data_IF_052763362077
#
_entry.id   IF_052763362077
#
_cell.length_a   1.000
_cell.length_b   1.000
_cell.length_c   1.000
_cell.angle_alpha   90.00
_cell.angle_beta   90.00
_cell.angle_gamma   90.00
#
_symmetry.space_group_name_H-M   'P 1'
#
loop_
_entity.id
_entity.type
_entity.pdbx_description
1 polymer ?
#
# COMPACT_ATOMS: atom_id res chain seq x y z
N UNK A 1 -15.49 68.12 -55.99
CA UNK A 1 -16.37 67.43 -54.73
C UNK A 1 -16.99 66.51 -55.37
N UNK A 2 -16.90 64.72 -54.93
CA UNK A 2 -15.84 64.56 -54.56
C UNK A 2 -16.30 62.72 -54.75
N UNK A 3 -15.06 62.12 -55.41
CA UNK A 3 -14.24 60.96 -54.29
C UNK A 3 -14.89 60.12 -53.56
N UNK A 4 -15.25 59.33 -54.24
CA UNK A 4 -14.53 58.10 -53.63
C UNK A 4 -15.69 56.88 -53.55
N UNK A 5 -15.20 55.42 -54.05
CA UNK A 5 -14.59 54.63 -53.22
C UNK A 5 -14.63 52.84 -53.62
N UNK A 6 -13.71 52.95 -54.88
CA UNK A 6 -13.76 51.51 -54.98
C UNK A 6 -12.51 50.96 -53.96
N UNK A 7 -13.33 49.88 -53.05
CA UNK A 7 -12.74 49.54 -52.37
C UNK A 7 -11.94 48.00 -53.19
N UNK A 8 -10.50 48.37 -52.93
CA UNK A 8 -9.52 47.23 -53.77
C UNK A 8 -9.40 46.61 -52.30
N UNK A 9 -9.96 44.99 -52.79
CA UNK A 9 -10.22 43.79 -52.17
C UNK A 9 -8.27 43.37 -52.47
N UNK A 10 -7.95 43.39 -51.43
CA UNK A 10 -6.75 42.65 -50.81
C UNK A 10 -6.68 41.40 -50.90
N UNK A 11 -6.48 40.56 -51.61
CA UNK A 11 -6.02 39.18 -51.49
C UNK A 11 -5.24 39.19 -51.07
N UNK A 12 -5.35 37.00 -50.46
CA UNK A 12 -4.81 36.39 -49.66
C UNK A 12 -3.41 36.65 -50.05
N UNK A 13 -3.05 35.79 -51.16
CA UNK A 13 -2.00 36.04 -52.02
C UNK A 13 -0.83 37.44 -51.43
N UNK A 14 -1.68 38.74 -51.87
CA UNK A 14 -1.02 39.92 -51.48
C UNK A 14 -0.51 40.18 -50.08
N UNK A 15 -0.76 39.52 -49.13
CA UNK A 15 -0.68 39.30 -47.55
C UNK A 15 0.24 38.78 -47.29
N UNK A 16 0.24 37.64 -48.07
CA UNK A 16 1.57 36.37 -47.96
C UNK A 16 2.51 37.16 -48.93
N UNK A 17 2.77 37.74 -50.12
CA UNK A 17 3.89 38.05 -50.68
C UNK A 17 4.58 39.24 -49.94
N UNK A 18 3.94 39.92 -49.43
CA UNK A 18 4.09 41.07 -48.31
C UNK A 18 5.37 40.69 -47.10
N UNK A 19 4.76 39.67 -46.48
CA UNK A 19 5.44 38.99 -45.01
C UNK A 19 6.84 38.32 -45.74
N UNK A 20 6.86 37.88 -46.74
CA UNK A 20 8.45 37.42 -47.21
C UNK A 20 9.09 38.67 -47.82
N UNK A 21 8.95 39.98 -47.68
CA UNK A 21 9.92 40.53 -48.12
C UNK A 21 10.53 41.36 -47.20
N UNK A 22 10.56 41.04 -45.55
CA UNK A 22 11.05 41.70 -44.65
C UNK A 22 11.65 41.03 -43.79
N UNK A 23 12.42 39.89 -43.74
CA UNK A 23 13.15 38.94 -43.48
C UNK A 23 14.38 38.82 -43.89
N UNK A 24 15.56 38.83 -42.97
CA UNK A 24 17.00 38.87 -44.03
C UNK A 24 17.20 37.42 -43.27
N UNK A 25 17.87 37.11 -44.36
CA UNK A 25 18.27 35.24 -44.19
C UNK A 25 19.13 35.02 -42.76
N UNK A 26 19.11 35.80 -42.00
CA UNK A 26 20.11 35.60 -40.52
C UNK A 26 18.70 35.62 -39.86
N UNK A 27 17.43 36.61 -39.77
CA UNK A 27 16.74 36.69 -38.97
C UNK A 27 15.96 35.03 -39.48
N UNK A 28 15.56 34.33 -40.77
CA UNK A 28 14.94 33.21 -41.09
C UNK A 28 15.78 32.01 -40.50
N UNK A 29 17.02 32.25 -40.47
CA UNK A 29 18.00 31.25 -39.71
C UNK A 29 18.08 30.97 -38.10
N UNK A 30 18.03 32.26 -37.51
CA UNK A 30 17.63 32.39 -36.20
C UNK A 30 16.24 31.77 -36.00
N UNK A 31 15.08 32.38 -36.57
CA UNK A 31 13.81 31.82 -36.02
C UNK A 31 13.93 30.25 -36.76
N UNK A 32 14.52 29.60 -37.41
CA UNK A 32 14.36 27.99 -37.65
C UNK A 32 15.49 27.34 -36.29
N UNK A 33 16.16 27.99 -36.29
CA UNK A 33 17.05 27.61 -34.49
C UNK A 33 16.17 27.17 -33.47
N UNK A 34 15.98 28.45 -33.34
CA UNK A 34 14.41 29.14 -32.21
C UNK A 34 13.44 27.52 -32.40
N UNK A 35 12.79 27.51 -33.80
CA UNK A 35 11.86 26.26 -33.74
C UNK A 35 12.39 25.14 -32.96
N UNK A 36 13.84 24.92 -33.71
CA UNK A 36 14.60 23.57 -33.57
C UNK A 36 14.96 23.21 -32.26
N UNK A 37 15.20 24.64 -31.41
CA UNK A 37 15.52 24.43 -29.84
C UNK A 37 14.28 24.33 -28.98
N UNK A 38 12.95 24.43 -29.54
CA UNK A 38 11.77 24.48 -28.99
C UNK A 38 11.23 22.86 -29.03
N UNK A 39 11.32 22.54 -30.71
CA UNK A 39 10.83 21.54 -30.53
C UNK A 39 11.78 20.17 -29.75
N UNK A 40 13.26 20.52 -29.67
CA UNK A 40 13.91 19.73 -29.12
C UNK A 40 13.81 19.71 -27.40
N UNK A 41 13.51 21.03 -27.14
CA UNK A 41 12.96 21.01 -25.50
C UNK A 41 11.48 20.56 -25.16
N UNK A 42 10.74 20.54 -26.14
CA UNK A 42 9.41 19.37 -26.05
C UNK A 42 9.78 18.26 -26.24
N UNK A 43 10.04 17.16 -26.50
CA UNK A 43 11.01 16.30 -26.93
C UNK A 43 11.45 15.91 -25.52
N UNK A 44 12.22 17.01 -24.95
CA UNK A 44 12.74 16.20 -23.70
C UNK A 44 11.84 16.15 -22.62
N UNK A 45 10.63 17.39 -22.53
CA UNK A 45 9.95 17.32 -21.27
C UNK A 45 8.76 16.02 -21.73
N UNK A 46 8.57 15.75 -22.94
CA UNK A 46 7.43 14.25 -23.21
C UNK A 46 8.39 13.01 -22.90
N UNK A 47 9.70 13.23 -22.77
CA UNK A 47 10.48 11.92 -22.74
C UNK A 47 10.51 12.13 -21.27
N UNK A 48 10.71 13.00 -20.30
CA UNK A 48 10.73 12.96 -18.81
C UNK A 48 9.51 12.78 -18.33
N UNK A 49 8.52 13.50 -18.81
CA UNK A 49 6.56 12.88 -18.36
C UNK A 49 6.26 11.35 -18.50
N UNK A 50 6.99 10.65 -19.69
CA UNK A 50 6.83 9.21 -20.55
C UNK A 50 7.75 8.84 -19.05
N UNK A 51 8.98 8.73 -18.60
CA UNK A 51 9.77 8.29 -17.79
C UNK A 51 9.27 8.26 -16.39
N UNK A 52 8.64 9.56 -16.25
CA UNK A 52 8.25 8.94 -14.64
C UNK A 52 6.39 8.32 -14.64
N UNK A 53 6.01 8.76 -15.73
CA UNK A 53 4.76 7.48 -15.97
C UNK A 53 4.95 6.01 -15.34
N UNK A 54 6.11 6.17 -16.16
CA UNK A 54 6.83 4.53 -16.18
C UNK A 54 7.26 3.70 -14.87
N UNK A 55 7.80 5.09 -14.13
CA UNK A 55 8.55 4.54 -12.89
C UNK A 55 7.14 4.69 -12.42
N UNK A 56 5.75 5.37 -12.35
CA UNK A 56 4.82 5.13 -11.38
C UNK A 56 3.96 3.72 -11.85
N UNK A 57 4.24 3.32 -12.88
CA UNK A 57 3.23 1.72 -13.44
C UNK A 57 4.12 1.11 -12.84
N UNK A 58 5.47 1.11 -11.78
CA UNK A 58 5.67 -0.36 -11.63
C UNK A 58 4.72 -0.79 -10.84
N UNK A 59 4.06 -2.42 -11.32
CA UNK A 59 3.15 -3.04 -11.00
C UNK A 59 3.82 -4.03 -9.96
N UNK A 60 3.56 -3.54 -8.92
CA UNK A 60 4.07 -4.49 -7.43
C UNK A 60 2.91 -5.65 -7.40
N UNK A 61 3.86 -6.77 -7.74
CA UNK A 61 3.43 -8.18 -7.37
C UNK A 61 3.23 -8.56 -6.01
N UNK A 62 2.36 -9.12 -5.47
CA UNK A 62 1.88 -9.70 -4.04
C UNK A 62 2.95 -10.94 -3.82
N UNK A 63 4.01 -11.53 -3.15
CA UNK A 63 4.49 -12.45 -2.74
C UNK A 63 4.00 -12.91 -1.43
N UNK A 64 3.75 -14.64 -1.89
CA UNK A 64 2.97 -15.20 -0.68
C UNK A 64 4.04 -16.16 0.00
N UNK A 65 4.01 -16.50 1.30
CA UNK A 65 5.28 -17.56 2.12
C UNK A 65 4.75 -18.53 1.06
N UNK A 66 5.92 -19.59 1.48
CA UNK A 66 6.16 -20.82 1.01
C UNK A 66 5.56 -21.48 1.87
N UNK A 67 4.82 -22.37 1.26
CA UNK A 67 3.83 -23.33 2.27
C UNK A 67 2.48 -23.54 2.00
N UNK A 68 1.91 -24.06 3.17
CA UNK A 68 0.60 -24.31 3.07
C UNK A 68 -0.28 -23.40 2.79
N UNK A 69 -0.32 -22.78 1.69
CA UNK A 69 -1.34 -21.59 0.92
C UNK A 69 -2.63 -22.00 1.65
N UNK A 70 -3.25 -22.51 2.37
CA UNK A 70 -4.31 -22.89 3.33
C UNK A 70 -4.56 -22.26 5.02
N UNK A 71 -3.16 -21.81 5.18
CA UNK A 71 -3.61 -21.58 6.43
C UNK A 71 -3.85 -20.21 6.41
N UNK A 72 -4.52 -19.69 7.73
CA UNK A 72 -5.18 -18.55 8.52
C UNK A 72 -4.60 -18.31 9.76
N UNK A 73 -3.96 -17.58 9.96
CA UNK A 73 -3.44 -16.94 11.18
C UNK A 73 -3.88 -16.62 12.51
N UNK A 74 -5.52 -15.89 11.99
CA UNK A 74 -6.10 -14.84 12.92
C UNK A 74 -7.67 -16.25 13.58
N UNK A 75 -8.06 -17.31 12.23
CA UNK A 75 -8.77 -18.12 12.93
C UNK A 75 -8.87 -18.64 14.68
N UNK A 76 -9.45 -18.23 15.39
CA UNK A 76 -9.40 -19.32 16.72
C UNK A 76 -10.34 -19.72 16.97
N UNK A 77 -10.27 -21.57 17.37
CA UNK A 77 -10.93 -22.57 17.32
C UNK A 77 -11.34 -22.05 18.76
N UNK A 78 -12.95 -21.43 18.94
CA UNK A 78 -13.09 -22.11 20.00
C UNK A 78 -14.88 -22.82 19.71
N UNK A 79 -14.62 -23.87 21.24
CA UNK A 79 -16.10 -24.82 21.26
C UNK A 79 -17.01 -25.26 20.42
N UNK A 80 -16.40 -25.55 18.77
CA UNK A 80 -17.59 -26.00 18.49
C UNK A 80 -18.69 -24.35 17.26
N UNK A 81 -17.76 -23.36 18.01
CA UNK A 81 -18.75 -22.39 17.22
C UNK A 81 -17.39 -21.67 16.90
N UNK A 82 -17.19 -21.93 15.53
CA UNK A 82 -16.28 -20.90 14.58
C UNK A 82 -16.82 -19.60 13.91
N UNK A 83 -16.26 -18.36 14.46
CA UNK A 83 -16.64 -17.33 13.85
C UNK A 83 -15.78 -17.07 12.15
N UNK A 84 -15.31 -18.07 12.41
CA UNK A 84 -15.04 -18.48 10.63
C UNK A 84 -15.73 -19.94 10.28
N UNK A 85 -16.52 -20.37 9.03
CA UNK A 85 -17.18 -21.49 8.76
C UNK A 85 -16.21 -22.47 8.50
N UNK A 86 -14.89 -22.28 8.35
CA UNK A 86 -14.20 -23.05 8.15
C UNK A 86 -13.36 -23.68 9.20
N UNK A 87 -14.03 -23.63 10.27
CA UNK A 87 -12.75 -24.23 11.67
C UNK A 87 -12.95 -26.12 11.50
N UNK A 88 -14.35 -26.34 11.03
CA UNK A 88 -14.71 -27.63 10.87
C UNK A 88 -14.52 -28.12 9.22
N UNK A 89 -13.85 -27.42 8.60
CA UNK A 89 -13.83 -27.85 7.19
C UNK A 89 -12.48 -27.42 6.96
N UNK A 90 -11.10 -28.08 6.95
CA UNK A 90 -9.97 -27.56 6.12
C UNK A 90 -10.03 -25.97 5.35
N UNK A 91 -9.57 -25.31 5.57
CA UNK A 91 -9.95 -24.36 4.36
C UNK A 91 -9.33 -24.51 3.71
N UNK A 92 -10.32 -24.58 2.44
CA UNK A 92 -10.81 -25.17 0.83
C UNK A 92 -9.67 -24.24 -0.04
N UNK A 93 -9.77 -22.99 0.29
CA UNK A 93 -9.61 -22.07 -0.30
C UNK A 93 -8.24 -20.71 0.55
N UNK A 94 -7.51 -20.82 -0.71
CA UNK A 94 -5.95 -20.06 -0.60
C UNK A 94 -6.47 -18.33 0.19
N UNK A 95 -6.25 -18.37 1.19
CA UNK A 95 -6.35 -16.43 1.96
C UNK A 95 -5.97 -15.49 0.79
N UNK A 96 -7.28 -14.76 0.32
CA UNK A 96 -7.30 -13.48 -0.07
C UNK A 96 -6.82 -12.68 0.32
N UNK A 97 -6.75 -12.48 1.85
CA UNK A 97 -6.26 -11.16 2.40
C UNK A 97 -5.40 -11.68 3.33
N UNK A 98 -5.00 -10.34 4.31
CA UNK A 98 -3.91 -10.70 4.85
C UNK A 98 -3.63 -9.53 5.72
N UNK A 99 -3.36 -9.77 7.64
CA UNK A 99 -3.68 -9.32 8.10
C UNK A 99 -2.96 -7.51 8.04
N UNK A 100 -3.79 -6.51 8.51
CA UNK A 100 -2.87 -5.20 7.82
C UNK A 100 -1.81 -4.83 8.97
N UNK A 101 -1.57 -4.94 10.03
CA UNK A 101 0.02 -4.50 10.61
C UNK A 101 1.01 -6.45 10.72
N UNK A 102 0.73 -7.04 10.77
CA UNK A 102 2.17 -8.63 10.58
C UNK A 102 1.46 -9.12 8.95
N UNK A 103 1.18 -8.45 8.20
CA UNK A 103 0.98 -9.07 6.56
C UNK A 103 0.86 -10.88 6.73
N UNK A 104 0.46 -10.85 7.53
CA UNK A 104 0.29 -12.72 7.71
C UNK A 104 -1.21 -12.91 7.18
N UNK A 105 -0.87 -14.30 6.47
CA UNK A 105 -2.50 -14.26 5.43
C UNK A 105 -3.83 -14.53 6.48
N UNK A 106 -4.84 -14.34 6.02
CA UNK A 106 -6.29 -14.74 6.53
C UNK A 106 -7.44 -14.53 5.75
N UNK A 107 -8.14 -15.34 5.95
CA UNK A 107 -9.47 -15.65 5.37
C UNK A 107 -10.13 -14.30 5.22
N UNK A 108 -11.18 -14.34 4.12
CA UNK A 108 -11.92 -13.30 3.98
C UNK A 108 -12.55 -13.05 5.49
N UNK A 109 -13.33 -14.30 5.79
CA UNK A 109 -14.35 -13.85 7.50
C UNK A 109 -13.38 -12.98 8.97
N UNK A 110 -12.10 -13.90 8.93
CA UNK A 110 -11.45 -13.24 9.62
C UNK A 110 -10.87 -11.78 9.46
N UNK A 111 -10.82 -11.58 7.84
CA UNK A 111 -10.43 -9.88 7.42
C UNK A 111 -11.63 -9.58 7.72
N UNK A 112 -13.13 -9.79 7.54
CA UNK A 112 -13.84 -9.17 7.73
C UNK A 112 -14.33 -8.81 9.45
N UNK A 113 -14.56 -9.74 10.31
CA UNK A 113 -14.24 -9.55 11.56
C UNK A 113 -13.33 -8.92 12.48
N UNK A 114 -12.28 -8.63 11.81
CA UNK A 114 -10.98 -7.60 12.13
C UNK A 114 -11.44 -6.48 11.94
N UNK A 115 -11.82 -6.06 10.75
CA UNK A 115 -12.02 -4.58 10.38
C UNK A 115 -13.49 -4.11 11.16
N UNK A 116 -14.36 -5.01 11.80
CA UNK A 116 -15.37 -4.66 12.65
C UNK A 116 -15.20 -4.20 13.73
N UNK A 117 -14.08 -4.79 14.09
CA UNK A 117 -13.75 -4.83 15.72
C UNK A 117 -13.35 -3.39 16.18
N UNK A 118 -13.30 -2.86 17.00
CA UNK A 118 -13.52 -1.74 17.83
C UNK A 118 -12.44 -1.70 19.05
N UNK A 119 -10.79 -1.63 18.45
CA UNK A 119 -9.88 -1.61 19.11
C UNK A 119 -9.62 -0.99 20.48
N UNK A 120 -10.62 -0.73 21.42
CA UNK A 120 -10.42 -0.43 22.69
C UNK A 120 -9.20 -0.52 23.36
N UNK A 121 -8.94 0.58 24.34
CA UNK A 121 -7.42 0.40 24.73
C UNK A 121 -7.76 0.86 26.25
N UNK A 122 -7.91 0.55 27.47
CA UNK A 122 -8.15 0.42 28.33
C UNK A 122 -6.79 0.33 29.81
N UNK A 123 -7.18 1.13 30.73
CA UNK A 123 -5.87 1.18 31.48
C UNK A 123 -5.87 -0.22 31.98
N UNK A 124 -4.90 -1.08 32.64
CA UNK A 124 -4.50 -2.18 32.96
C UNK A 124 -3.82 -2.33 34.35
N UNK A 125 -4.53 -2.50 35.64
CA UNK A 125 -4.32 -2.06 37.08
C UNK A 125 -2.92 -2.83 37.05
N UNK A 126 -2.58 -4.04 36.54
CA UNK A 126 -1.37 -5.03 36.63
C UNK A 126 -0.12 -5.00 36.11
N UNK A 127 -0.23 -4.04 34.83
CA UNK A 127 0.76 -3.72 34.07
C UNK A 127 0.98 -2.12 34.52
N UNK A 128 -0.05 -1.27 34.75
CA UNK A 128 0.57 0.07 34.79
C UNK A 128 -0.18 0.98 33.88
N UNK A 129 -0.20 0.43 32.93
CA UNK A 129 -0.47 1.02 31.85
C UNK A 129 -1.26 0.85 31.07
N UNK A 130 -1.63 1.73 29.54
CA UNK A 130 -2.82 1.30 28.64
C UNK A 130 -2.52 0.48 27.63
N UNK A 131 -3.57 -0.50 27.26
CA UNK A 131 -3.48 -1.38 26.63
C UNK A 131 -4.74 -2.48 26.27
N UNK A 132 -4.73 -2.63 24.80
CA UNK A 132 -6.07 -3.54 24.17
C UNK A 132 -6.42 -4.55 24.90
N UNK A 133 -7.58 -4.66 25.30
CA UNK A 133 -8.22 -6.12 25.86
C UNK A 133 -8.76 -6.88 24.80
N UNK A 134 -8.40 -7.03 23.52
CA UNK A 134 -8.39 -7.78 22.68
C UNK A 134 -7.08 -8.20 21.71
N UNK A 135 -6.89 -9.56 21.58
CA UNK A 135 -5.84 -9.57 20.42
C UNK A 135 -5.73 -9.05 19.23
N UNK A 136 -4.33 -8.38 19.08
CA UNK A 136 -4.68 -7.98 17.92
C UNK A 136 -4.20 -8.50 16.58
N UNK A 137 -4.18 -10.28 16.72
CA UNK A 137 -4.52 -10.65 15.16
C UNK A 137 -5.57 -11.15 14.96
N UNK A 138 -6.60 -11.89 16.32
CA UNK A 138 -7.82 -12.13 15.82
C UNK A 138 -8.60 -11.28 16.17
N UNK A 139 -8.54 -10.42 17.36
CA UNK A 139 -9.18 -9.63 17.50
C UNK A 139 -10.36 -9.73 18.38
N UNK A 140 -9.98 -10.78 19.18
CA UNK A 140 -11.03 -11.61 20.01
C UNK A 140 -10.16 -11.66 21.49
N UNK A 141 -11.25 -11.38 22.69
CA UNK A 141 -11.04 -11.42 24.01
C UNK A 141 -10.10 -12.76 24.33
N UNK A 142 -9.73 -12.42 25.61
CA UNK A 142 -9.08 -14.10 25.80
C UNK A 142 -7.96 -13.80 27.10
N UNK A 143 -7.51 -14.82 26.92
CA UNK A 143 -5.93 -15.06 27.58
C UNK A 143 -4.91 -14.18 27.02
N UNK A 144 -4.38 -13.33 27.26
CA UNK A 144 -3.81 -11.90 26.27
C UNK A 144 -2.36 -12.29 26.82
N UNK A 145 -1.29 -12.08 26.24
CA UNK A 145 -0.05 -11.94 26.59
C UNK A 145 0.22 -10.67 26.13
N UNK A 146 1.01 -9.40 27.11
CA UNK A 146 0.89 -7.96 27.03
C UNK A 146 2.23 -7.45 26.20
N UNK A 147 2.57 -7.03 25.25
CA UNK A 147 3.69 -6.33 24.84
C UNK A 147 4.71 -5.37 26.20
N UNK A 148 5.58 -5.79 26.19
CA UNK A 148 6.67 -5.18 27.60
C UNK A 148 6.97 -3.80 27.12
N UNK A 149 7.08 -3.12 26.18
CA UNK A 149 7.45 -2.10 25.36
C UNK A 149 6.96 -0.88 25.73
N UNK A 150 7.49 -0.19 26.54
CA UNK A 150 6.01 0.88 26.86
C UNK A 150 5.08 1.93 26.09
N UNK A 151 5.83 2.17 25.21
CA UNK A 151 4.84 2.46 23.78
C UNK A 151 3.81 2.03 23.52
N UNK A 152 3.94 0.76 23.74
CA UNK A 152 3.04 -0.86 23.10
C UNK A 152 2.19 -0.43 23.59
N UNK A 153 0.90 -0.69 23.18
CA UNK A 153 -0.51 -1.17 23.68
C UNK A 153 -1.08 -2.52 23.44
N UNK A 154 -0.34 -3.31 22.65
CA UNK A 154 -0.49 -4.46 21.43
C UNK A 154 -0.65 -5.41 22.52
N UNK A 155 -1.65 -6.45 22.29
CA UNK A 155 -1.77 -7.96 23.30
C UNK A 155 -1.70 -9.36 22.40
N UNK A 156 -1.60 -10.12 22.46
CA UNK A 156 -1.76 -11.26 21.99
C UNK A 156 -2.14 -12.30 22.60
N UNK A 157 -3.17 -12.96 21.85
CA UNK A 157 -3.89 -14.57 22.82
C UNK A 157 -2.62 -15.66 22.71
N UNK A 158 -2.38 -16.05 23.34
CA UNK A 158 -1.74 -17.76 23.25
C UNK A 158 -1.58 -18.36 22.30
N UNK A 159 -3.47 -18.52 21.81
CA UNK A 159 -3.80 -19.47 20.76
C UNK A 159 -3.17 -18.70 19.25
N UNK A 160 -2.92 -17.83 19.28
CA UNK A 160 -2.07 -16.19 17.59
C UNK A 160 -0.82 -16.59 17.87
N UNK A 161 -0.05 -16.75 19.22
CA UNK A 161 1.05 -16.87 19.24
C UNK A 161 1.73 -18.45 18.87
N UNK A 162 0.95 -19.37 19.57
CA UNK A 162 1.32 -20.74 18.82
C UNK A 162 0.77 -20.86 17.33
N UNK A 163 0.10 -20.20 17.02
CA UNK A 163 -0.14 -20.46 15.56
C UNK A 163 0.87 -20.03 14.90
N UNK A 164 1.53 -18.64 15.12
CA UNK A 164 2.46 -17.96 14.19
C UNK A 164 3.68 -18.64 14.52
N UNK A 165 4.06 -18.75 15.58
CA UNK A 165 6.08 -19.66 16.58
C UNK A 165 5.72 -20.51 16.67
N UNK A 166 4.63 -21.75 17.20
CA UNK A 166 4.61 -22.84 17.67
C UNK A 166 4.87 -23.10 19.12
N UNK A 167 4.96 -24.02 19.39
CA UNK A 167 4.71 -24.53 20.84
C UNK A 167 5.66 -23.92 21.40
N UNK A 168 6.84 -24.59 20.86
CA UNK A 168 8.81 -24.36 21.79
C UNK A 168 8.47 -22.80 21.45
N UNK A 169 8.55 -22.01 20.72
CA UNK A 169 8.57 -20.14 20.95
C UNK A 169 7.51 -19.93 21.82
N UNK A 170 6.16 -20.47 21.97
CA UNK A 170 5.19 -19.97 22.78
C UNK A 170 6.16 -20.05 24.22
N UNK A 171 6.09 -21.33 24.83
CA UNK A 171 6.86 -21.38 26.08
C UNK A 171 7.35 -20.63 26.24
N UNK A 172 8.51 -19.95 25.48
CA UNK A 172 9.95 -19.26 25.71
C UNK A 172 9.59 -17.55 25.81
N UNK A 173 8.25 -17.10 24.99
CA UNK A 173 8.02 -16.13 25.47
C UNK A 173 6.67 -15.84 26.81
N UNK A 174 6.25 -16.78 27.00
CA UNK A 174 5.75 -17.12 28.03
C UNK A 174 6.27 -16.54 29.62
N UNK A 175 7.93 -17.46 29.28
CA UNK A 175 9.14 -17.39 30.45
C UNK A 175 9.80 -16.07 30.27
N UNK A 176 9.27 -15.27 29.36
CA UNK A 176 9.88 -14.42 28.91
C UNK A 176 9.51 -12.82 29.53
N UNK A 177 10.20 -12.20 30.08
CA UNK A 177 9.54 -10.95 31.30
C UNK A 177 10.82 -9.78 31.04
N UNK A 178 10.73 -8.54 30.27
CA UNK A 178 9.25 -8.11 29.04
C UNK A 178 9.49 -9.27 27.83
N UNK A 179 8.62 -9.22 27.30
CA UNK A 179 8.78 -10.44 25.81
C UNK A 179 7.88 -8.72 25.00
N UNK A 180 8.65 -8.40 23.77
CA UNK A 180 8.26 -7.83 23.22
C UNK A 180 7.14 -8.35 21.76
N UNK A 181 5.99 -7.62 21.16
CA UNK A 181 5.06 -8.45 20.61
C UNK A 181 5.99 -8.03 18.90
N UNK A 182 4.72 -9.21 18.18
CA UNK A 182 5.37 -9.42 16.97
C UNK A 182 4.71 -7.49 15.99
N UNK A 183 4.51 -7.00 16.51
CA UNK A 183 4.04 -5.89 16.11
C UNK A 183 5.67 -4.42 16.01
N UNK A 184 6.25 -5.06 16.86
CA UNK A 184 7.30 -4.34 17.65
C UNK A 184 8.77 -5.23 17.09
N UNK A 185 8.69 -6.04 17.47
CA UNK A 185 9.51 -7.72 16.60
C UNK A 185 9.31 -8.05 16.24
N UNK A 186 9.11 -7.86 14.46
CA UNK A 186 8.31 -8.65 13.45
C UNK A 186 9.12 -9.89 12.93
N UNK A 187 10.30 -9.93 13.56
CA UNK A 187 11.70 -11.22 12.63
C UNK A 187 11.43 -11.96 12.98
N UNK A 188 10.64 -12.37 14.42
CA UNK A 188 9.88 -14.39 14.45
C UNK A 188 9.16 -14.41 12.99
N UNK A 189 7.98 -13.70 12.96
CA UNK A 189 7.31 -14.22 11.99
C UNK A 189 7.45 -13.63 10.35
N UNK A 190 8.24 -13.18 10.21
CA UNK A 190 8.96 -12.32 8.97
C UNK A 190 8.42 -13.38 7.67
N UNK A 191 9.26 -14.54 7.91
CA UNK A 191 9.01 -15.98 6.97
C UNK A 191 7.89 -15.91 6.26
N UNK A 192 6.14 -15.57 7.31
CA UNK A 192 4.78 -15.68 7.44
C UNK A 192 4.65 -14.28 6.78
N UNK A 193 5.20 -13.16 6.30
CA UNK A 193 4.74 -12.00 5.57
C UNK A 193 4.50 -12.20 4.23
N UNK A 194 3.25 -11.83 3.94
CA UNK A 194 2.71 -11.46 2.85
C UNK A 194 3.26 -10.01 2.07
N UNK A 195 4.52 -10.21 0.81
CA UNK A 195 5.38 -9.13 0.43
C UNK A 195 5.16 -8.50 -0.97
N UNK A 196 5.58 -7.64 -1.25
CA UNK A 196 5.73 -7.19 -2.51
C UNK A 196 7.17 -6.69 -3.20
N UNK A 197 6.70 -7.46 -4.64
CA UNK A 197 7.88 -7.33 -5.16
C UNK A 197 8.04 -6.81 -7.04
#
# INVERSE_FOLDING_TARGET
MDDSDLGFVDTVAGKLKKRKAVETPEQIEAEKRRREEEARAKIEREARLAAKLEKENVKWKQVWPEGDLLQCYACVRRSGVGLCEWVNSKHQKVPRQFHPIMRVPMCDACYIHYHNQDFQVNWNEESGKMEHDTCRLCATEGHLVFCGNPECAQAFCQDCILRMVGQEDLDEILERDPWVCFCCEPKPIEHLEVRWE
#
